data_IF_556049204586
#
_entry.id   IF_556049204586
#
_cell.length_a   1.000
_cell.length_b   1.000
_cell.length_c   1.000
_cell.angle_alpha   90.00
_cell.angle_beta   90.00
_cell.angle_gamma   90.00
#
_symmetry.space_group_name_H-M   'P 1'
#
loop_
_entity.id
_entity.type
_entity.pdbx_description
1 polymer ?
#
# COMPACT_ATOMS: atom_id res chain seq x y z
N UNK A 1 6.76 -11.64 2.26
CA UNK A 1 6.88 -11.17 3.07
C UNK A 1 8.60 -10.16 3.02
N UNK A 2 8.72 -8.75 2.77
CA UNK A 2 9.58 -8.19 2.61
C UNK A 2 10.53 -8.48 3.37
N UNK A 3 11.60 -8.30 3.23
CA UNK A 3 13.03 -8.13 4.29
C UNK A 3 13.44 -6.58 4.67
N UNK A 4 13.89 -6.85 5.59
CA UNK A 4 14.50 -5.41 6.85
C UNK A 4 15.19 -4.37 5.87
N UNK A 5 16.08 -5.03 4.92
CA UNK A 5 16.82 -4.10 3.89
C UNK A 5 15.93 -3.08 2.88
N UNK A 6 15.06 -4.36 2.39
CA UNK A 6 13.89 -3.88 1.54
C UNK A 6 13.25 -2.91 1.75
N UNK A 7 12.41 -2.99 3.04
CA UNK A 7 11.61 -2.30 3.88
C UNK A 7 12.21 -0.94 4.31
N UNK A 8 13.98 -0.87 4.55
CA UNK A 8 14.87 0.36 4.58
C UNK A 8 15.14 1.31 3.45
N UNK A 9 15.22 1.42 2.36
CA UNK A 9 15.20 1.27 1.15
C UNK A 9 14.08 1.81 0.16
N UNK A 10 12.93 1.58 0.62
CA UNK A 10 11.79 1.12 -0.16
C UNK A 10 11.25 2.99 -0.22
N UNK A 11 11.30 3.74 0.26
CA UNK A 11 11.12 4.95 0.53
C UNK A 11 12.25 5.82 -0.54
N UNK A 12 13.84 5.43 -0.57
CA UNK A 12 14.11 5.64 -1.35
C UNK A 12 14.61 5.24 -2.80
N UNK A 13 13.91 4.39 -2.82
CA UNK A 13 13.94 3.64 -4.48
C UNK A 13 12.59 4.48 -4.94
N UNK A 14 12.09 5.45 -4.59
CA UNK A 14 11.08 6.11 -5.24
C UNK A 14 9.62 5.30 -5.35
N UNK A 15 9.79 4.29 -4.70
CA UNK A 15 8.18 3.71 -4.35
C UNK A 15 7.41 4.84 -4.15
N UNK A 16 7.63 5.55 -2.84
CA UNK A 16 6.97 5.89 -2.20
C UNK A 16 6.14 7.19 -3.68
N UNK A 17 6.90 7.78 -4.51
CA UNK A 17 6.13 8.28 -5.41
C UNK A 17 4.52 8.24 -6.01
N UNK A 18 4.51 6.54 -5.81
CA UNK A 18 2.92 6.31 -6.06
C UNK A 18 2.02 6.78 -4.90
N UNK A 19 2.10 6.19 -3.95
CA UNK A 19 1.44 6.97 -3.19
C UNK A 19 0.82 8.16 -2.48
N UNK A 20 2.10 9.09 -2.94
CA UNK A 20 2.13 10.39 -2.68
C UNK A 20 1.26 10.83 -4.04
N UNK A 21 1.35 10.53 -5.17
CA UNK A 21 0.87 11.07 -6.45
C UNK A 21 -0.84 10.89 -6.06
N UNK A 22 -1.05 9.18 -5.81
CA UNK A 22 -2.54 8.78 -5.74
C UNK A 22 -3.03 10.12 -4.28
N UNK A 23 -2.23 10.24 -3.60
CA UNK A 23 -2.79 10.75 -2.04
C UNK A 23 -3.92 12.26 -2.56
N UNK A 24 -2.44 13.14 -3.39
CA UNK A 24 -2.88 14.24 -4.06
C UNK A 24 -4.14 14.11 -4.98
N UNK A 25 -4.33 13.18 -5.82
CA UNK A 25 -5.40 12.98 -6.73
C UNK A 25 -6.76 12.68 -6.02
N UNK A 26 -6.17 11.80 -4.94
CA UNK A 26 -7.61 11.48 -3.99
C UNK A 26 -8.10 12.58 -3.49
N UNK A 27 -7.59 13.26 -2.88
CA UNK A 27 -7.73 14.42 -2.02
C UNK A 27 -8.41 15.50 -2.94
N UNK A 28 -8.05 16.01 -4.00
CA UNK A 28 -8.62 16.87 -5.16
C UNK A 28 -10.23 15.69 -5.31
N UNK A 29 -10.19 15.01 -5.55
CA UNK A 29 -11.76 14.11 -6.44
C UNK A 29 -12.45 14.58 -4.88
N UNK A 30 -11.75 13.90 -3.54
CA UNK A 30 -12.73 13.74 -2.45
C UNK A 30 -13.46 15.42 -2.04
N UNK A 31 -12.24 16.81 -2.94
CA UNK A 31 -13.18 18.11 -2.94
C UNK A 31 -14.15 18.17 -3.60
N UNK A 32 -13.36 18.10 -4.50
CA UNK A 32 -14.15 18.24 -5.89
C UNK A 32 -15.59 17.41 -6.07
N UNK A 33 -15.84 16.23 -5.72
CA UNK A 33 -16.96 15.95 -4.89
C UNK A 33 -17.70 16.13 -3.79
N UNK A 34 -17.28 17.26 -2.94
CA UNK A 34 -18.19 17.73 -1.59
C UNK A 34 -17.88 16.31 -0.82
N UNK A 35 -17.19 15.45 -0.72
CA UNK A 35 -16.95 14.12 0.18
C UNK A 35 -16.07 14.73 1.15
N UNK A 36 -15.86 15.03 2.30
CA UNK A 36 -15.51 15.04 3.87
C UNK A 36 -15.53 14.11 4.69
N UNK A 37 -14.56 13.12 4.15
CA UNK A 37 -13.86 11.58 5.39
C UNK A 37 -13.77 12.48 6.70
N UNK A 38 -14.23 12.26 8.29
CA UNK A 38 -13.47 12.43 9.18
C UNK A 38 -12.23 11.41 9.41
N UNK A 39 -12.45 9.90 9.11
CA UNK A 39 -11.42 9.12 9.24
C UNK A 39 -11.07 8.49 8.34
N UNK A 40 -10.15 7.46 8.12
CA UNK A 40 -9.82 6.91 6.58
C UNK A 40 -9.13 5.77 7.80
N UNK A 41 -9.17 4.44 7.12
CA UNK A 41 -7.94 2.95 6.95
C UNK A 41 -7.57 3.18 5.70
N UNK A 42 -6.09 2.77 6.11
CA UNK A 42 -5.35 2.44 4.64
C UNK A 42 -4.62 0.86 5.02
N UNK A 43 -5.79 0.32 3.92
CA UNK A 43 -4.99 -1.43 3.81
C UNK A 43 -3.72 -2.22 3.07
N UNK A 44 -2.98 -2.25 3.31
CA UNK A 44 -1.37 -2.41 2.90
C UNK A 44 -0.54 -0.92 2.72
N UNK A 45 -0.94 -0.25 4.19
CA UNK A 45 0.05 0.90 3.72
C UNK A 45 1.19 0.90 3.92
N UNK A 46 2.05 0.32 3.70
CA UNK A 46 3.11 0.02 3.59
C UNK A 46 3.56 1.16 4.75
N UNK A 47 5.01 1.94 4.25
CA UNK A 47 5.63 3.08 5.32
C UNK A 47 4.79 4.53 5.65
N UNK A 48 3.24 4.28 5.56
CA UNK A 48 2.60 5.01 5.61
C UNK A 48 2.26 6.59 5.33
N UNK A 49 3.00 6.43 4.03
CA UNK A 49 2.70 7.89 3.16
C UNK A 49 1.21 8.52 2.64
N UNK A 50 0.57 7.45 2.28
CA UNK A 50 -0.68 8.21 2.05
C UNK A 50 -1.19 8.45 3.35
N UNK A 51 -1.62 7.49 4.54
CA UNK A 51 -1.90 7.65 5.53
C UNK A 51 -1.52 9.50 6.35
N UNK A 52 0.12 9.96 6.03
CA UNK A 52 0.44 11.04 6.55
C UNK A 52 -0.21 11.75 5.38
N UNK A 53 -0.33 12.28 4.23
CA UNK A 53 -1.29 12.92 3.22
C UNK A 53 -2.75 12.86 3.90
N UNK A 54 -3.21 11.85 4.14
CA UNK A 54 -4.55 11.88 4.20
C UNK A 54 -4.72 12.85 5.77
N UNK A 55 -3.55 12.19 6.80
CA UNK A 55 -3.54 12.95 7.82
C UNK A 55 -3.17 14.81 8.37
N UNK A 56 -2.50 14.87 7.08
CA UNK A 56 -2.14 16.73 6.77
C UNK A 56 -3.09 17.38 6.46
N UNK A 57 -4.41 16.62 5.52
CA UNK A 57 -5.47 16.95 4.64
C UNK A 57 -6.17 17.20 6.29
N UNK A 58 -6.39 17.06 7.22
CA UNK A 58 -6.90 17.01 8.89
C UNK A 58 -7.94 15.49 8.52
N UNK A 59 -7.75 14.63 7.92
CA UNK A 59 -8.78 13.25 8.28
C UNK A 59 -7.71 12.44 9.43
N UNK A 60 -8.51 11.98 10.20
CA UNK A 60 -7.67 10.48 11.16
C UNK A 60 -7.78 9.54 10.55
N UNK A 61 -6.59 9.30 10.05
CA UNK A 61 -5.76 7.98 9.14
C UNK A 61 -5.61 7.58 10.47
N UNK A 62 -5.42 6.10 10.00
CA UNK A 62 -5.21 5.10 10.80
C UNK A 62 -4.57 3.92 9.35
N UNK A 63 -3.67 2.68 9.66
CA UNK A 63 -3.29 2.37 8.51
C UNK A 63 -2.87 0.93 9.31
N UNK A 64 -2.58 -0.14 7.76
CA UNK A 64 -2.08 -1.81 8.75
C UNK A 64 -1.63 -1.99 7.46
N UNK A 65 -0.32 -3.15 7.55
CA UNK A 65 -0.13 -3.54 6.58
C UNK A 65 0.76 -5.09 7.53
N UNK A 66 1.15 -6.04 6.08
CA UNK A 66 0.81 -7.58 7.45
C UNK A 66 2.74 -7.52 7.35
N UNK A 67 3.96 -6.38 6.79
CA UNK A 67 4.76 -6.23 6.85
C UNK A 67 5.18 -5.66 8.32
N UNK A 68 5.61 -6.35 9.34
CA UNK A 68 6.24 -6.03 10.10
C UNK A 68 7.10 -4.75 9.90
N UNK A 69 8.04 -5.12 9.30
CA UNK A 69 9.27 -3.85 8.66
C UNK A 69 8.45 -2.70 8.24
N UNK A 70 7.61 -2.60 7.58
CA UNK A 70 6.93 -1.24 6.87
C UNK A 70 6.34 -0.64 8.23
N UNK A 71 5.69 -1.21 8.96
CA UNK A 71 4.89 -0.67 10.09
C UNK A 71 5.63 -0.02 10.94
N UNK A 72 7.01 -0.52 11.30
CA UNK A 72 8.07 -0.08 12.07
C UNK A 72 8.68 1.25 11.31
N UNK A 73 8.88 1.30 10.25
CA UNK A 73 9.11 2.83 9.51
C UNK A 73 7.84 3.98 9.58
N UNK A 74 6.96 3.02 9.10
CA UNK A 74 5.21 3.83 9.45
C UNK A 74 5.30 4.44 10.49
N UNK A 75 5.39 3.85 11.45
CA UNK A 75 5.31 4.00 12.94
C UNK A 75 6.43 5.30 13.53
N UNK A 76 7.69 5.03 12.83
CA UNK A 76 8.58 6.17 12.66
C UNK A 76 8.68 7.06 12.14
N UNK A 77 8.18 7.37 10.97
CA UNK A 77 8.10 8.55 10.65
C UNK A 77 6.63 9.20 11.15
N UNK A 78 5.45 8.70 11.16
CA UNK A 78 4.27 9.42 11.37
C UNK A 78 3.49 9.01 13.12
N UNK A 79 4.82 9.33 14.11
CA UNK A 79 4.25 8.71 15.21
C UNK A 79 3.19 9.11 15.86
N UNK A 80 2.21 9.95 15.28
CA UNK A 80 0.90 10.90 15.68
C UNK A 80 -0.11 9.90 15.03
N UNK A 81 0.03 8.96 14.45
CA UNK A 81 -0.78 7.91 13.12
C UNK A 81 -0.95 6.33 13.32
N UNK A 82 -2.10 5.55 13.98
CA UNK A 82 -1.88 4.18 14.46
C UNK A 82 -1.89 3.63 13.22
N UNK A 83 -0.64 2.83 13.70
CA UNK A 83 -0.61 1.31 12.49
C UNK A 83 -0.58 0.49 13.41
N UNK A 84 -1.09 -0.68 12.17
CA UNK A 84 -1.11 -2.24 13.38
C UNK A 84 -0.73 -3.30 12.08
N UNK A 85 0.16 -3.92 12.59
CA UNK A 85 0.67 -5.45 11.75
C UNK A 85 -0.54 -6.45 11.68
N UNK A 86 -0.89 -6.58 10.70
CA UNK A 86 -2.30 -7.41 10.19
C UNK A 86 -2.20 -7.55 8.94
N UNK A 87 -3.12 -8.95 8.73
CA UNK A 87 -3.58 -9.50 8.02
C UNK A 87 -4.72 -9.21 7.06
N UNK A 88 -5.36 -8.23 6.10
CA UNK A 88 -6.52 -7.60 5.36
C UNK A 88 -7.32 -8.59 5.43
N UNK A 89 -6.96 -9.62 4.96
CA UNK A 89 -8.05 -10.79 4.70
C UNK A 89 -8.65 -11.41 6.26
N UNK A 90 -7.87 -10.52 7.73
CA UNK A 90 -8.74 -11.37 8.59
C UNK A 90 -9.02 -9.99 9.67
N UNK A 91 -8.74 -8.52 8.91
CA UNK A 91 -8.51 -7.24 10.15
C UNK A 91 -10.24 -7.48 10.01
N UNK A 92 -10.22 -6.83 11.45
CA UNK A 92 -11.66 -6.60 12.18
C UNK A 92 -10.98 -5.14 13.37
N UNK A 93 -11.42 -4.17 12.46
CA UNK A 93 -11.15 -2.75 13.98
C UNK A 93 -12.45 -2.68 14.58
N UNK A 94 -12.29 -2.16 15.52
CA UNK A 94 -13.40 -1.84 16.51
C UNK A 94 -14.18 -0.53 16.04
N UNK A 95 -14.09 0.15 14.76
CA UNK A 95 -14.82 1.08 14.77
C UNK A 95 -14.86 1.28 13.22
N UNK A 96 -15.96 1.92 13.08
CA UNK A 96 -16.40 2.32 11.41
C UNK A 96 -15.32 3.38 10.82
N UNK A 97 -15.37 3.48 9.60
CA UNK A 97 -14.49 4.23 8.62
C UNK A 97 -15.33 4.99 7.43
N UNK A 98 -14.88 6.48 7.33
CA UNK A 98 -15.53 6.96 6.32
C UNK A 98 -15.07 6.74 5.29
N UNK A 99 -14.24 6.35 5.18
CA UNK A 99 -12.85 6.08 3.66
C UNK A 99 -11.77 5.22 4.34
N UNK A 100 -11.99 3.88 3.33
CA UNK A 100 -11.00 2.73 3.43
C UNK A 100 -10.53 3.16 1.93
N UNK A 101 -8.61 3.07 1.92
CA UNK A 101 -8.05 2.76 0.56
C UNK A 101 -7.48 1.81 1.06
N UNK A 102 -7.37 1.04 -0.51
CA UNK A 102 -6.52 -0.36 -0.70
C UNK A 102 -5.63 -0.46 -1.76
N UNK A 103 -4.18 0.35 -1.75
CA UNK A 103 -3.58 1.23 -3.05
C UNK A 103 -2.09 0.43 -3.07
N UNK A 104 -2.05 0.86 -4.51
CA UNK A 104 -0.45 0.50 -4.97
C UNK A 104 -0.16 -0.92 -4.92
N UNK A 105 -1.21 -1.44 -6.01
CA UNK A 105 -1.33 -2.85 -6.43
C UNK A 105 -2.01 -4.08 -5.20
N UNK A 106 -2.21 -3.83 -3.90
CA UNK A 106 -2.03 -4.51 -2.26
C UNK A 106 -3.29 -5.87 -2.86
N UNK A 107 -4.52 -5.14 -3.75
CA UNK A 107 -5.11 -6.21 -3.91
C UNK A 107 -4.26 -7.28 -5.00
N UNK A 108 -3.62 -6.73 -6.04
CA UNK A 108 -3.03 -7.70 -6.84
C UNK A 108 -2.22 -8.47 -6.06
N UNK A 109 -1.24 -8.71 -4.67
CA UNK A 109 -1.16 -9.41 -3.79
C UNK A 109 -1.55 -10.48 -3.18
N UNK A 110 -2.68 -10.21 -3.27
CA UNK A 110 -3.73 -11.97 -3.30
C UNK A 110 -4.18 -12.68 -4.21
N UNK A 111 -3.25 -13.46 -4.11
CA UNK A 111 -3.57 -14.70 -4.87
C UNK A 111 -4.42 -15.59 -4.93
N UNK A 112 -6.18 -15.30 -4.19
CA UNK A 112 -6.85 -16.15 -4.38
C UNK A 112 -7.81 -14.93 -4.33
N UNK A 113 -8.91 -15.43 -5.00
CA UNK A 113 -10.04 -14.72 -5.64
C UNK A 113 -11.02 -14.79 -4.41
N UNK A 114 -11.15 -15.89 -3.72
CA UNK A 114 -12.11 -16.13 -2.06
C UNK A 114 -11.40 -15.51 -1.31
N UNK A 115 -10.20 -14.69 -1.37
CA UNK A 115 -9.17 -14.43 -0.12
C UNK A 115 -9.70 -12.59 -0.92
N UNK A 116 -9.50 -12.18 -1.65
CA UNK A 116 -9.94 -10.72 -2.55
C UNK A 116 -11.80 -10.01 -1.84
N UNK A 117 -12.93 -11.03 -2.14
CA UNK A 117 -13.82 -11.18 -1.94
C UNK A 117 -14.38 -11.39 0.15
N UNK A 118 -13.18 -11.92 0.70
CA UNK A 118 -13.28 -11.79 1.87
C UNK A 118 -12.75 -10.43 2.65
N UNK A 119 -12.04 -9.62 1.48
CA UNK A 119 -11.33 -8.62 1.92
C UNK A 119 -12.59 -7.52 1.64
N UNK A 120 -13.40 -7.46 0.83
CA UNK A 120 -14.40 -6.67 -0.02
C UNK A 120 -15.47 -6.36 1.60
N UNK A 121 -15.73 -7.87 1.89
CA UNK A 121 -16.80 -8.41 2.44
C UNK A 121 -16.17 -7.78 4.26
N UNK A 122 -14.98 -7.47 4.47
CA UNK A 122 -14.83 -7.26 5.61
C UNK A 122 -14.96 -5.70 5.83
N UNK A 123 -13.68 -5.11 4.62
CA UNK A 123 -14.27 -3.80 4.38
C UNK A 123 -15.94 -3.42 4.23
N UNK A 124 -16.81 -3.69 3.76
CA UNK A 124 -17.90 -3.45 4.28
C UNK A 124 -18.81 -3.39 5.29
N UNK A 125 -18.22 -4.21 6.26
CA UNK A 125 -18.70 -4.70 7.54
C UNK A 125 -18.22 -3.29 8.32
N UNK A 126 -16.95 -2.59 8.11
CA UNK A 126 -16.46 -1.55 9.13
C UNK A 126 -16.57 -0.41 8.60
N UNK A 127 -17.29 -0.43 7.09
CA UNK A 127 -17.07 0.73 6.42
C UNK A 127 -18.25 1.34 7.09
N UNK A 128 -17.88 2.99 7.22
CA UNK A 128 -19.44 3.70 7.53
C UNK A 128 -20.38 3.88 7.08
N UNK A 129 -21.95 3.98 6.64
CA UNK A 129 -23.04 4.27 5.89
C UNK A 129 -22.44 5.48 5.09
N UNK A 130 -22.58 5.57 4.06
CA UNK A 130 -22.67 6.21 2.82
C UNK A 130 -21.01 6.67 2.74
N UNK A 131 -20.26 5.52 3.43
CA UNK A 131 -18.55 5.70 3.51
C UNK A 131 -18.06 5.19 1.71
N UNK A 132 -16.68 5.58 1.72
CA UNK A 132 -16.23 5.35 0.48
C UNK A 132 -14.95 4.02 0.69
N UNK A 133 -15.04 2.86 -0.51
CA UNK A 133 -14.19 2.26 -0.17
C UNK A 133 -13.15 2.24 -1.88
N UNK A 134 -11.68 2.85 -1.82
CA UNK A 134 -11.13 3.33 -3.56
C UNK A 134 -10.05 2.15 -3.21
N UNK A 135 -9.80 1.60 -4.40
CA UNK A 135 -8.77 0.76 -4.45
C UNK A 135 -8.05 0.97 -5.79
N UNK A 136 -6.98 0.60 -6.25
CA UNK A 136 -6.42 -0.06 -7.43
C UNK A 136 -6.08 -1.25 -7.73
N UNK A 137 -5.95 -1.71 -9.27
CA UNK A 137 -6.17 -2.81 -9.73
C UNK A 137 -5.10 -2.48 -10.75
N UNK A 138 -4.03 -3.16 -10.96
CA UNK A 138 -3.27 -3.39 -12.09
C UNK A 138 -3.80 -4.60 -13.04
N UNK A 139 -3.90 -3.82 -13.90
CA UNK A 139 -5.01 -4.55 -15.41
C UNK A 139 -3.58 -5.01 -16.62
N UNK A 140 -4.02 -6.01 -16.83
CA UNK A 140 -2.85 -6.83 -17.93
C UNK A 140 -2.08 -6.12 -18.96
N UNK A 141 -2.76 -5.19 -19.31
CA UNK A 141 -2.15 -3.97 -20.17
C UNK A 141 -1.04 -3.21 -19.65
N UNK A 142 -0.79 -3.10 -18.42
CA UNK A 142 0.23 -2.39 -17.81
C UNK A 142 1.13 -2.94 -17.17
N UNK A 143 1.41 -3.89 -17.44
CA UNK A 143 2.43 -5.56 -16.75
C UNK A 143 2.79 -5.47 -18.02
N UNK A 144 4.06 -5.01 -18.32
CA UNK A 144 4.84 -5.31 -19.17
C UNK A 144 6.35 -6.05 -18.32
N UNK A 145 6.52 -7.26 -19.35
CA UNK A 145 7.54 -8.18 -19.16
C UNK A 145 8.74 -7.21 -18.87
N UNK A 146 9.96 -7.45 -18.12
CA UNK A 146 11.41 -6.48 -18.61
C UNK A 146 12.25 -7.46 -18.33
N UNK A 147 13.56 -7.31 -19.17
CA UNK A 147 14.83 -8.06 -19.07
C UNK A 147 15.09 -7.73 -17.48
N UNK A 148 16.27 -9.12 -16.84
CA UNK A 148 16.31 -8.21 -15.50
C UNK A 148 17.24 -6.99 -15.34
N UNK A 149 16.96 -6.03 -14.80
CA UNK A 149 18.42 -4.80 -14.33
C UNK A 149 18.68 -4.73 -12.98
N UNK A 150 19.70 -3.99 -13.14
CA UNK A 150 20.79 -3.95 -11.78
C UNK A 150 20.41 -2.57 -11.48
N UNK A 151 20.49 -1.98 -10.69
CA UNK A 151 20.92 -0.46 -10.28
C UNK A 151 21.32 -0.64 -8.61
N UNK A 152 22.42 0.61 -8.54
CA UNK A 152 23.24 0.60 -7.65
C UNK A 152 22.36 1.92 -6.91
N UNK A 153 21.76 1.98 -5.60
CA UNK A 153 21.33 2.83 -5.39
C UNK A 153 22.25 3.89 -4.30
N UNK A 154 23.31 3.30 -3.09
CA UNK A 154 24.42 3.86 -3.23
C UNK A 154 25.62 3.01 -2.99
N UNK A 155 26.76 3.19 -2.43
CA UNK A 155 28.49 3.02 -2.44
C UNK A 155 27.97 0.99 -1.83
N UNK A 156 27.29 1.27 -1.13
CA UNK A 156 26.73 -0.54 0.03
C UNK A 156 25.02 -0.71 -0.77
N UNK A 157 24.87 -0.39 -1.22
CA UNK A 157 23.23 -1.11 -2.05
C UNK A 157 22.83 -1.43 -3.45
N UNK A 158 22.91 -2.26 -3.57
CA UNK A 158 22.46 -2.54 -5.00
C UNK A 158 21.06 -3.62 -5.35
N UNK A 159 20.10 -3.71 -6.28
CA UNK A 159 18.72 -3.57 -5.99
C UNK A 159 19.11 -4.32 -7.19
N UNK A 160 18.60 -5.42 -7.50
CA UNK A 160 18.27 -6.16 -8.88
C UNK A 160 16.59 -6.46 -8.94
N UNK A 161 16.35 -6.31 -10.08
CA UNK A 161 14.74 -6.37 -10.39
C UNK A 161 14.60 -7.30 -12.08
N UNK A 162 13.59 -7.96 -11.77
CA UNK A 162 12.96 -8.92 -12.78
C UNK A 162 10.99 -8.71 -13.00
N UNK A 163 10.38 -8.48 -14.08
CA UNK A 163 9.17 -8.46 -13.94
C UNK A 163 8.96 -10.03 -15.39
N UNK A 164 8.10 -10.86 -14.57
CA UNK A 164 7.97 -11.80 -15.60
C UNK A 164 6.85 -12.01 -15.34
N UNK A 165 5.98 -12.67 -17.15
CA UNK A 165 4.53 -13.29 -16.72
C UNK A 165 4.62 -14.69 -16.75
N UNK A 166 4.80 -15.80 -16.09
CA UNK A 166 4.51 -17.31 -16.03
C UNK A 166 3.32 -17.87 -16.96
N UNK A 167 2.62 -17.05 -16.33
CA UNK A 167 0.58 -17.41 -17.22
C UNK A 167 0.09 -16.12 -17.47
N UNK A 168 -0.61 -16.26 -18.22
CA UNK A 168 -1.95 -15.49 -18.77
C UNK A 168 -2.55 -14.51 -17.76
N UNK A 169 -2.73 -14.81 -16.09
CA UNK A 169 -3.24 -14.37 -15.22
C UNK A 169 -2.10 -13.90 -14.29
N UNK A 170 -0.65 -14.31 -14.67
CA UNK A 170 0.44 -14.15 -13.54
C UNK A 170 1.34 -13.42 -13.75
N UNK A 171 1.41 -12.40 -13.05
CA UNK A 171 2.82 -11.40 -13.06
C UNK A 171 3.24 -11.81 -11.66
N UNK A 172 5.05 -11.98 -12.09
CA UNK A 172 5.92 -12.27 -10.90
C UNK A 172 7.07 -11.08 -10.89
N UNK A 173 6.62 -10.14 -9.73
CA UNK A 173 8.07 -9.23 -9.65
C UNK A 173 8.99 -10.25 -8.63
N UNK A 174 10.26 -10.27 -8.91
CA UNK A 174 11.55 -10.43 -8.33
C UNK A 174 12.51 -9.52 -7.83
N UNK A 175 12.52 -9.30 -7.00
CA UNK A 175 13.65 -7.93 -6.20
C UNK A 175 14.55 -8.70 -5.43
N UNK A 176 15.80 -8.49 -5.68
CA UNK A 176 16.53 -8.82 -4.76
C UNK A 176 17.92 -7.57 -4.23
N UNK A 177 17.99 -7.27 -3.34
CA UNK A 177 18.34 -6.62 -2.35
C UNK A 177 19.82 -7.08 -1.87
N UNK A 178 20.95 -6.23 -2.49
CA UNK A 178 22.15 -6.39 -2.00
C UNK A 178 23.23 -5.37 -1.02
N UNK A 179 23.48 -6.21 0.02
CA UNK A 179 24.42 -5.23 0.55
C UNK A 179 26.22 -6.02 0.53
N UNK A 180 26.46 -4.75 -0.55
CA UNK A 180 27.95 -4.85 -0.47
C UNK A 180 28.73 -4.89 0.61
N UNK A 181 29.20 -5.73 1.58
CA UNK A 181 30.31 -6.06 2.60
C UNK A 181 31.26 -5.64 2.02
#
# INVERSE_FOLDING_TARGET
>A
MYSDIFCKVYNEFGWNYYPEAFGQQLLQWLEKNGIKPKNAMDLGCGTGILCEKLSDAGICAAGMDLSEGMIRIARQQNPGIPFDVADMTAYRPQKQFDLVTCTGDAVNHIGDLAAVEKIFGNVYAYLAPGGWFVFDLLNEREVSTSEPFEMDFDESVRVWFQMTRPGEKQVNLKVRVYENG
#
